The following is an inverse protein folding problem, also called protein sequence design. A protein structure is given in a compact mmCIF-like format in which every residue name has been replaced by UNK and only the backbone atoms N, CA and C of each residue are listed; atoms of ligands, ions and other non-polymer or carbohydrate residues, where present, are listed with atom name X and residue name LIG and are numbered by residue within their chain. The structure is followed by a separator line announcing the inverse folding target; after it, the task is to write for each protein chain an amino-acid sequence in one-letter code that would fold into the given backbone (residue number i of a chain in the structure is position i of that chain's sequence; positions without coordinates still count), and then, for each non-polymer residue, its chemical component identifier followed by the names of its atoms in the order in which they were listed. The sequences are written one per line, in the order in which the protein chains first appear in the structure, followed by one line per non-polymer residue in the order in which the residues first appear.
data_IF_755527477953
#
_entry.id   IF_755527477953
#
_cell.length_a   1.000
_cell.length_b   1.000
_cell.length_c   1.000
_cell.angle_alpha   90.00
_cell.angle_beta   90.00
_cell.angle_gamma   90.00
#
_symmetry.space_group_name_H-M   'P 1'
#
loop_
_entity.id
_entity.type
_entity.pdbx_description
1 polymer ?
#
# COMPACT_ATOMS: atom_id res chain seq x y z
N UNK A 1 0.54 2.75 -11.66
CA UNK A 1 1.52 3.38 -12.93
C UNK A 1 2.58 3.98 -12.17
N UNK A 2 3.82 4.28 -13.00
CA UNK A 2 4.84 4.44 -12.08
C UNK A 2 4.24 6.04 -11.81
N UNK A 3 3.40 6.80 -12.45
CA UNK A 3 3.21 8.32 -11.95
C UNK A 3 2.36 8.26 -10.79
N UNK A 4 1.76 7.06 -10.45
CA UNK A 4 1.49 7.05 -8.67
C UNK A 4 2.51 6.76 -7.81
N UNK A 5 3.43 6.50 -8.09
CA UNK A 5 4.79 6.79 -7.18
C UNK A 5 5.35 8.20 -6.94
N UNK A 6 4.73 8.99 -6.04
CA UNK A 6 5.07 10.46 -5.74
C UNK A 6 6.33 10.51 -4.91
N UNK A 7 7.39 10.31 -5.64
CA UNK A 7 8.93 10.48 -4.94
C UNK A 7 9.23 12.20 -4.28
N UNK A 8 9.04 12.58 -5.18
CA UNK A 8 9.17 14.49 -5.29
C UNK A 8 8.28 15.06 -4.71
N UNK A 9 7.35 14.56 -3.49
CA UNK A 9 6.60 15.20 -2.64
C UNK A 9 7.65 15.17 -1.32
N UNK A 10 7.27 16.34 -0.65
CA UNK A 10 7.83 16.11 0.37
C UNK A 10 7.20 15.19 1.86
N UNK A 11 6.46 14.73 1.39
CA UNK A 11 6.25 13.62 1.94
C UNK A 11 5.79 12.04 0.67
N UNK A 12 6.82 11.51 0.67
CA UNK A 12 6.64 10.53 -0.05
C UNK A 12 5.26 9.86 -0.59
N UNK A 13 4.28 9.31 -1.26
CA UNK A 13 3.14 8.70 -1.63
C UNK A 13 2.72 7.68 -2.50
N UNK A 14 2.21 6.50 -2.00
CA UNK A 14 1.60 6.11 -3.40
C UNK A 14 0.32 5.99 -3.43
N UNK A 15 -0.28 7.01 -4.63
CA UNK A 15 -1.55 7.00 -4.60
C UNK A 15 -2.55 6.31 -5.38
N UNK A 16 -3.18 5.31 -4.55
CA UNK A 16 -4.03 4.36 -5.25
C UNK A 16 -5.73 4.54 -5.66
N UNK A 17 -5.50 4.62 -7.10
CA UNK A 17 -6.69 5.50 -7.67
C UNK A 17 -6.77 4.19 -8.74
N UNK A 18 -8.25 4.97 -9.55
CA UNK A 18 -8.86 4.16 -10.60
C UNK A 18 -7.97 4.48 -11.84
N UNK A 19 -7.50 3.67 -12.41
CA UNK A 19 -7.06 3.84 -13.74
C UNK A 19 -7.98 3.21 -15.37
N UNK A 20 -7.68 3.89 -16.38
CA UNK A 20 -8.95 3.27 -17.42
C UNK A 20 -8.49 1.90 -17.68
N UNK A 21 -7.37 0.61 -17.67
CA UNK A 21 -7.02 -0.45 -17.31
C UNK A 21 -7.29 -1.52 -16.17
N UNK A 22 -7.59 -0.40 -15.07
CA UNK A 22 -7.57 -1.23 -13.69
C UNK A 22 -8.60 -0.49 -12.56
N UNK A 23 -9.72 -0.49 -12.56
CA UNK A 23 -10.49 -0.03 -11.80
C UNK A 23 -10.85 -0.60 -10.70
N UNK A 24 -11.04 0.40 -9.73
CA UNK A 24 -11.32 -0.05 -8.08
C UNK A 24 -12.31 -0.83 -7.91
N UNK A 25 -12.31 -1.80 -7.06
CA UNK A 25 -13.04 -2.46 -6.59
C UNK A 25 -14.44 -1.74 -5.93
N UNK A 26 -14.53 -0.75 -5.42
CA UNK A 26 -14.99 0.27 -4.87
C UNK A 26 -14.59 1.94 -5.02
N UNK A 27 -15.70 3.02 -5.48
CA UNK A 27 -15.03 3.95 -5.78
C UNK A 27 -14.15 4.90 -4.06
N UNK A 28 -14.64 3.81 -3.27
CA UNK A 28 -14.06 4.35 -1.30
C UNK A 28 -12.59 3.62 -1.08
N UNK A 29 -12.10 2.98 -2.53
CA UNK A 29 -11.19 2.34 -2.22
C UNK A 29 -9.66 2.80 -2.75
N UNK A 30 -9.75 4.42 -3.36
CA UNK A 30 -8.73 5.37 -3.92
C UNK A 30 -8.40 5.65 -2.36
N UNK A 31 -7.21 5.77 -2.36
CA UNK A 31 -6.21 6.32 -1.22
C UNK A 31 -4.46 6.93 -1.23
N UNK A 32 -4.53 7.89 -0.99
CA UNK A 32 -2.66 8.03 -0.45
C UNK A 32 -1.90 7.36 0.39
N UNK A 33 -1.05 6.48 0.98
CA UNK A 33 -0.31 5.71 1.45
C UNK A 33 1.20 6.52 1.70
N UNK A 34 1.56 6.83 2.80
CA UNK A 34 3.01 7.61 2.37
C UNK A 34 3.65 5.88 2.52
N UNK A 35 5.15 6.35 1.84
CA UNK A 35 6.52 4.98 1.36
C UNK A 35 7.48 5.97 2.51
N UNK A 36 7.71 5.18 3.28
CA UNK A 36 8.64 5.02 4.52
C UNK A 36 9.96 3.94 4.20
N UNK A 37 10.75 4.26 5.00
CA UNK A 37 11.91 3.38 4.82
C UNK A 37 12.03 2.12 3.95
N UNK A 38 12.21 0.86 3.96
CA UNK A 38 12.52 -0.09 3.45
C UNK A 38 11.12 0.28 2.00
N UNK A 39 10.29 0.72 2.51
CA UNK A 39 9.36 0.75 1.47
C UNK A 39 10.07 2.37 0.18
N UNK A 40 10.20 3.33 0.55
CA UNK A 40 10.70 4.12 -0.05
C UNK A 40 11.90 3.90 -0.84
N UNK A 41 12.83 3.10 -0.37
CA UNK A 41 14.19 2.24 -0.73
C UNK A 41 13.68 1.57 -2.09
N UNK A 42 12.55 1.05 -1.64
CA UNK A 42 12.17 0.05 -2.99
C UNK A 42 11.61 0.90 -4.05
N UNK A 43 10.62 2.05 -3.60
CA UNK A 43 10.59 2.93 -4.80
C UNK A 43 11.09 3.27 -5.55
N UNK A 44 12.06 3.96 -5.01
CA UNK A 44 13.42 4.60 -5.61
C UNK A 44 13.79 3.94 -6.45
N UNK A 45 14.38 2.50 -6.22
CA UNK A 45 14.81 1.69 -7.22
C UNK A 45 14.06 1.55 -8.02
N UNK A 46 12.71 1.20 -7.68
CA UNK A 46 11.52 0.85 -8.69
C UNK A 46 11.59 1.23 -9.70
N UNK A 47 11.37 3.02 -9.34
CA UNK A 47 10.76 4.31 -10.21
C UNK A 47 12.54 3.98 -11.38
N UNK A 48 14.16 4.07 -10.87
CA UNK A 48 14.74 4.23 -11.23
C UNK A 48 15.30 3.43 -12.55
N UNK A 49 14.83 1.88 -12.29
CA UNK A 49 14.49 1.03 -13.21
C UNK A 49 13.37 0.17 -13.93
N UNK A 50 12.06 1.37 -13.82
CA UNK A 50 11.16 0.82 -14.78
C UNK A 50 11.38 1.78 -16.23
N UNK A 51 11.00 0.97 -16.71
CA UNK A 51 11.20 2.00 -18.33
C UNK A 51 10.20 1.64 -19.18
N UNK A 52 8.96 1.47 -18.69
CA UNK A 52 7.74 1.50 -18.86
C UNK A 52 6.68 2.44 -18.15
N UNK A 53 5.24 2.70 -18.29
CA UNK A 53 4.47 3.29 -17.71
C UNK A 53 4.40 2.46 -16.26
N UNK A 54 3.92 0.95 -16.32
CA UNK A 54 3.40 0.24 -15.55
C UNK A 54 4.62 -0.45 -14.87
N UNK A 55 4.24 -0.12 -13.08
CA UNK A 55 5.24 -0.83 -12.14
C UNK A 55 6.11 -1.78 -12.36
N UNK A 56 4.59 -3.00 -12.82
CA UNK A 56 5.31 -4.30 -13.44
C UNK A 56 4.12 -4.54 -14.01
N UNK A 57 5.04 -4.35 -15.86
CA UNK A 57 4.45 -4.77 -16.73
C UNK A 57 4.45 -6.10 -17.54
N UNK A 58 4.74 -7.30 -16.85
CA UNK A 58 4.39 -8.51 -16.73
C UNK A 58 3.04 -9.09 -16.61
N UNK A 59 2.47 -7.87 -15.50
CA UNK A 59 1.33 -8.54 -15.12
C UNK A 59 0.00 -7.35 -15.57
N UNK A 60 0.69 -6.38 -15.96
CA UNK A 60 -0.07 -5.48 -16.55
C UNK A 60 0.35 -4.15 -17.34
N UNK A 61 -0.77 -4.29 -18.34
CA UNK A 61 -0.87 -3.56 -19.95
C UNK A 61 -2.08 -2.74 -20.03
N UNK A 62 -1.93 -1.98 -20.76
CA UNK A 62 -3.29 -0.89 -21.64
C UNK A 62 -4.59 -1.62 -21.81
N UNK A 63 -4.37 -3.48 -21.63
CA UNK A 63 -5.48 -3.56 -22.37
C UNK A 63 -5.92 -4.86 -20.93
N UNK A 64 -5.01 -5.45 -20.20
CA UNK A 64 -5.25 -6.29 -19.47
C UNK A 64 -4.32 -6.10 -17.86
N UNK A 65 -5.19 -6.23 -16.29
CA UNK A 65 -4.49 -6.41 -15.58
C UNK A 65 -4.91 -8.02 -15.16
N UNK A 66 -3.76 -8.87 -15.01
CA UNK A 66 -3.89 -10.22 -14.64
C UNK A 66 -3.46 -10.43 -12.66
N UNK A 67 -4.71 -9.75 -12.35
CA UNK A 67 -5.20 -9.86 -10.78
C UNK A 67 -4.26 -11.33 -10.48
N UNK A 68 -4.96 -12.50 -10.63
CA UNK A 68 -5.05 -13.80 -10.31
C UNK A 68 -3.66 -14.27 -10.13
N UNK A 69 -2.87 -13.76 -11.54
CA UNK A 69 -1.29 -14.17 -11.67
C UNK A 69 -0.43 -13.62 -10.89
N UNK A 70 -0.51 -12.06 -10.33
CA UNK A 70 0.23 -11.39 -9.73
C UNK A 70 -0.18 -11.51 -8.23
N UNK A 71 -1.00 -12.32 -7.84
CA UNK A 71 -1.12 -12.77 -6.15
C UNK A 71 -0.37 -14.33 -6.28
N UNK A 72 -0.65 -14.99 -7.04
CA UNK A 72 0.57 -16.63 -7.49
C UNK A 72 1.64 -16.25 -7.07
N UNK A 73 2.28 -15.82 -8.16
CA UNK A 73 3.40 -15.58 -8.04
C UNK A 73 4.52 -14.66 -7.06
N UNK A 74 3.60 -13.25 -6.31
CA UNK A 74 4.11 -13.17 -5.18
C UNK A 74 3.90 -13.73 -3.57
N UNK A 75 2.66 -14.92 -3.80
CA UNK A 75 2.83 -16.11 -2.87
C UNK A 75 3.98 -17.10 -2.67
N UNK A 76 4.12 -17.38 -4.33
CA UNK A 76 5.12 -18.24 -4.71
C UNK A 76 7.00 -18.03 -4.16
N UNK A 77 6.86 -16.73 -4.32
CA UNK A 77 7.79 -15.93 -4.06
C UNK A 77 8.43 -16.11 -2.04
N UNK A 78 6.95 -15.72 -1.59
CA UNK A 78 7.33 -15.77 -0.34
C UNK A 78 7.65 -17.10 0.47
N UNK A 79 6.54 -17.76 -0.44
CA UNK A 79 6.59 -19.40 0.30
C UNK A 79 8.26 -19.67 0.05
N UNK A 80 8.93 -18.84 -0.95
CA UNK A 80 10.85 -19.12 -0.78
C UNK A 80 11.16 -18.80 0.27
N UNK A 81 11.01 -17.98 0.50
CA UNK A 81 11.64 -17.26 1.56
C UNK A 81 11.24 -17.13 3.08
N UNK A 82 9.91 -17.45 3.29
CA UNK A 82 9.35 -17.63 4.74
C UNK A 82 8.69 -19.06 4.63
N UNK A 83 7.95 -19.08 5.38
CA UNK A 83 7.45 -20.18 5.66
C UNK A 83 6.44 -20.81 4.67
N UNK A 84 6.05 -21.85 4.62
CA UNK A 84 5.05 -22.73 3.74
C UNK A 84 3.72 -21.89 3.39
N UNK A 85 3.36 -21.50 4.81
CA UNK A 85 1.94 -21.47 5.09
C UNK A 85 1.73 -19.87 5.31
N UNK A 86 2.65 -19.20 5.06
CA UNK A 86 3.13 -17.73 4.91
C UNK A 86 2.05 -17.18 3.37
N UNK A 87 1.45 -16.43 4.02
CA UNK A 87 0.36 -15.92 2.44
C UNK A 87 0.69 -14.41 2.23
N UNK A 88 0.69 -13.50 1.27
CA UNK A 88 0.45 -12.42 0.83
C UNK A 88 -0.78 -11.61 1.62
N UNK A 89 -1.76 -12.47 1.89
CA UNK A 89 -2.93 -11.98 2.71
C UNK A 89 -2.45 -11.90 4.17
N UNK A 90 -1.83 -12.55 4.82
CA UNK A 90 -1.22 -12.45 5.94
C UNK A 90 -0.43 -11.28 6.49
N UNK A 91 0.66 -10.87 5.46
CA UNK A 91 1.09 -9.65 5.24
C UNK A 91 0.48 -9.02 5.40
N UNK A 92 -1.17 -8.41 5.12
CA UNK A 92 -1.98 -7.22 5.42
C UNK A 92 -3.15 -7.00 7.12
N UNK A 93 -2.97 -8.54 6.71
CA UNK A 93 -2.91 -8.24 8.47
C UNK A 93 -1.80 -7.87 9.77
N UNK A 94 -0.95 -8.55 9.39
CA UNK A 94 0.13 -8.25 10.30
C UNK A 94 0.25 -6.14 9.82
N UNK A 95 0.28 -5.93 8.85
CA UNK A 95 0.11 -4.19 8.85
C UNK A 95 -0.46 -3.95 9.95
N UNK A 96 -1.85 -4.01 9.85
CA UNK A 96 -3.03 -3.64 10.69
C UNK A 96 -2.67 -4.22 12.04
N UNK A 97 -2.06 -5.26 12.52
CA UNK A 97 -1.73 -5.52 13.76
C UNK A 97 -0.50 -4.81 14.02
N UNK A 98 0.61 -4.39 13.50
CA UNK A 98 1.79 -3.77 13.68
C UNK A 98 1.30 -2.08 14.59
N UNK A 99 0.28 -1.83 13.45
CA UNK A 99 -0.66 -0.31 13.58
C UNK A 99 -1.63 -0.18 14.98
N UNK A 100 -2.19 -1.45 15.43
CA UNK A 100 -2.65 -1.95 16.44
C UNK A 100 -1.50 -1.74 17.64
N UNK A 101 -0.23 -2.37 17.80
CA UNK A 101 0.55 -2.22 18.79
C UNK A 101 0.84 -0.68 18.93
N UNK A 102 1.19 -0.11 18.49
CA UNK A 102 1.76 1.19 18.77
C UNK A 102 0.39 2.02 18.67
N UNK A 103 -0.78 1.46 19.43
CA UNK A 103 -1.80 2.44 19.17
C UNK A 103 -2.50 3.73 18.20
N UNK A 104 -2.29 2.86 17.01
CA UNK A 104 -2.79 3.77 16.25
C UNK A 104 -4.43 3.94 15.90
N UNK A 105 -4.68 5.17 15.33
CA UNK A 105 -6.41 5.33 15.73
C UNK A 105 -7.07 4.09 14.38
N UNK A 106 -8.24 3.47 14.39
CA UNK A 106 -8.84 2.21 13.78
C UNK A 106 -9.35 2.85 12.57
N UNK A 107 -9.50 4.06 12.75
CA UNK A 107 -9.64 5.07 11.33
C UNK A 107 -8.64 5.16 10.68
N UNK A 108 -7.46 5.21 11.08
CA UNK A 108 -6.32 5.18 9.92
C UNK A 108 -5.80 4.44 9.67
N UNK A 109 -5.96 3.11 10.44
CA UNK A 109 -5.68 1.90 10.38
C UNK A 109 -6.57 0.83 9.21
N UNK A 110 -7.93 1.49 9.08
CA UNK A 110 -8.89 1.27 7.80
C UNK A 110 -8.78 2.06 6.63
N UNK A 111 -8.23 3.35 6.61
CA UNK A 111 -7.49 4.21 5.38
C UNK A 111 -6.61 3.42 5.04
N UNK A 112 -5.22 3.47 6.06
CA UNK A 112 -4.04 2.82 4.72
C UNK A 112 -4.45 1.18 4.16
N UNK A 113 -5.07 0.41 5.00
CA UNK A 113 -5.41 -0.81 4.81
C UNK A 113 -6.07 -0.99 3.60
N UNK A 114 -6.99 0.13 3.43
CA UNK A 114 -8.25 0.18 2.90
C UNK A 114 -9.62 -1.06 3.37
N UNK A 115 -9.60 -0.59 4.64
CA UNK A 115 -10.90 -1.35 5.26
C UNK A 115 -11.74 -0.52 4.99
N UNK A 116 -13.37 -1.00 5.41
CA UNK A 116 -14.36 -0.29 5.64
C UNK A 116 -14.36 0.42 6.95
N UNK A 117 -14.22 1.70 6.53
CA UNK A 117 -14.23 2.75 7.38
C UNK A 117 -15.57 2.53 8.41
N UNK A 118 -15.13 1.70 9.98
CA UNK A 118 -16.55 1.95 10.60
C UNK A 118 -17.06 2.80 11.20
N UNK A 119 -16.33 3.91 11.37
CA UNK A 119 -16.89 4.97 11.98
C UNK A 119 -17.33 6.18 10.84
N UNK A 120 -18.43 5.92 10.05
CA UNK A 120 -19.25 6.78 9.46
C UNK A 120 -19.85 8.09 10.46
N UNK A 121 -18.94 9.04 11.27
CA UNK A 121 -20.10 9.60 12.20
C UNK A 121 -19.46 10.54 12.83
N UNK A 122 -17.58 10.89 13.22
CA UNK A 122 -17.26 11.30 14.41
C UNK A 122 -15.51 12.16 13.96
N UNK A 123 -15.77 13.36 13.50
CA UNK A 123 -14.36 13.79 13.17
C UNK A 123 -13.79 14.17 12.21
N UNK A 124 -13.40 15.22 11.36
CA UNK A 124 -13.08 15.78 10.69
C UNK A 124 -12.82 15.10 9.33
N UNK A 125 -13.82 16.11 8.24
CA UNK A 125 -14.66 16.09 6.71
C UNK A 125 -13.29 15.21 5.44
N UNK A 126 -11.97 15.00 6.17
CA UNK A 126 -11.50 14.91 5.07
C UNK A 126 -10.28 13.45 4.95
N UNK A 127 -10.66 12.65 6.52
CA UNK A 127 -9.73 11.38 6.62
C UNK A 127 -8.06 12.19 7.70
N UNK A 128 -7.63 10.93 7.99
CA UNK A 128 -6.50 11.34 8.50
C UNK A 128 -5.77 11.87 7.26
N UNK A 129 -4.66 13.34 7.82
CA UNK A 129 -3.77 13.73 6.95
C UNK A 129 -2.87 12.59 6.77
N UNK A 130 -1.84 13.05 5.62
CA UNK A 130 -0.71 12.36 5.23
C UNK A 130 0.37 12.50 5.70
N UNK A 131 0.19 13.47 6.52
CA UNK A 131 2.00 13.58 7.54
C UNK A 131 1.70 12.41 8.76
N UNK A 132 0.11 12.67 9.83
CA UNK A 132 -0.31 11.98 10.22
C UNK A 132 0.10 10.27 10.17
N UNK A 133 -0.53 9.77 8.67
CA UNK A 133 0.09 8.22 8.55
C UNK A 133 1.03 8.18 8.46
N UNK A 134 2.28 9.51 7.88
CA UNK A 134 3.49 9.15 8.07
C UNK A 134 4.44 8.75 9.55
N UNK A 135 3.84 9.76 9.98
CA UNK A 135 4.72 9.56 11.42
C UNK A 135 3.97 8.45 12.32
N UNK A 136 2.59 7.43 11.55
CA UNK A 136 2.30 6.57 12.49
C UNK A 136 3.23 5.22 11.52
N UNK A 137 3.16 5.30 10.70
CA UNK A 137 3.99 4.21 9.67
C UNK A 137 5.82 4.86 10.40
N UNK A 138 6.44 5.45 10.77
CA UNK A 138 7.49 5.67 10.89
C UNK A 138 7.37 5.21 12.74
N UNK A 139 7.03 4.86 13.19
CA UNK A 139 6.80 4.69 14.52
C UNK A 139 6.86 3.47 14.50
N UNK A 140 5.89 2.80 13.74
CA UNK A 140 5.82 1.00 13.15
C UNK A 140 7.16 0.84 12.92
N UNK A 141 7.51 1.31 11.98
CA UNK A 141 8.84 0.66 11.34
C UNK A 141 10.24 0.69 12.17
N UNK A 142 10.45 1.93 13.64
CA UNK A 142 10.88 2.33 14.46
C UNK A 142 10.95 1.28 15.41
N UNK A 143 9.95 0.49 15.49
CA UNK A 143 9.87 -0.59 16.84
C UNK A 143 10.63 -1.69 16.29
N UNK A 144 11.70 -2.16 16.90
CA UNK A 144 12.43 -3.35 16.85
C UNK A 144 11.62 -4.33 16.68
N UNK A 145 11.46 -5.77 15.99
CA UNK A 145 10.64 -6.88 16.01
C UNK A 145 11.56 -7.71 17.04
#
# INVERSE_FOLDING_TARGET
MIDDIKLESPLPYLHIRPHPHRRLKTASSGRKIPIVNTSLWAAKRLKKHCKSLYCFPRYTNEERCNLNSTSAATNKRIKSIAHKDDVIHALRHSFSDRLGSIEAPPDMIDQLGGWTLRSIGQGHGDGNSLELMQSSLEKMVSQKL
#
